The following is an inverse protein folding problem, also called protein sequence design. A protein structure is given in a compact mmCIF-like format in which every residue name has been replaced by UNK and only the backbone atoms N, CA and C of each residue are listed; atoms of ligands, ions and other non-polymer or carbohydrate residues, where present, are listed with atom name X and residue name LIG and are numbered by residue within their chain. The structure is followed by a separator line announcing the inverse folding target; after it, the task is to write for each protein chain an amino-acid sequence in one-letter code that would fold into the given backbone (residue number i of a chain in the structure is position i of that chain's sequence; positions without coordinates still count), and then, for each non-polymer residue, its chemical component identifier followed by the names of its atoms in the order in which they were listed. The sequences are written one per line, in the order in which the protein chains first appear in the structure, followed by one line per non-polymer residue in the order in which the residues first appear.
data_IF_164802828506
#
_entry.id   IF_164802828506
#
_cell.length_a   1.000
_cell.length_b   1.000
_cell.length_c   1.000
_cell.angle_alpha   90.00
_cell.angle_beta   90.00
_cell.angle_gamma   90.00
#
_symmetry.space_group_name_H-M   'P 1'
#
loop_
_entity.id
_entity.type
_entity.pdbx_description
1 polymer ?
#
# COMPACT_ATOMS: atom_id res chain seq x y z
N UNK A 1 2.16 2.40 -73.40
CA UNK A 1 1.85 3.85 -72.43
C UNK A 1 1.71 3.47 -71.43
N UNK A 2 1.99 3.45 -70.27
CA UNK A 2 1.85 3.93 -69.07
C UNK A 2 1.06 2.68 -67.92
N UNK A 3 1.55 1.45 -67.31
CA UNK A 3 2.11 1.65 -66.03
C UNK A 3 1.02 2.49 -64.87
N UNK A 4 0.35 1.49 -63.83
CA UNK A 4 0.76 1.68 -62.73
C UNK A 4 0.00 0.55 -61.97
N UNK A 5 0.89 -0.40 -61.29
CA UNK A 5 0.95 -0.69 -59.82
C UNK A 5 0.56 -0.12 -59.09
N UNK A 6 -0.21 -0.25 -57.77
CA UNK A 6 0.14 0.58 -56.41
C UNK A 6 -1.19 -0.67 -55.59
N UNK A 7 -0.39 -1.22 -54.66
CA UNK A 7 -0.73 -2.07 -53.46
C UNK A 7 -1.57 -0.71 -52.57
N UNK A 8 -2.54 -0.95 -52.13
CA UNK A 8 -2.81 -0.17 -50.42
C UNK A 8 -3.01 -1.17 -49.60
N UNK A 9 -2.04 -1.40 -49.17
CA UNK A 9 -1.87 -1.78 -47.48
C UNK A 9 -2.26 -0.90 -46.53
N UNK A 10 -3.27 -0.29 -45.79
CA UNK A 10 -3.50 0.48 -44.91
C UNK A 10 -3.43 -0.40 -43.50
N UNK A 11 -2.18 -0.11 -42.78
CA UNK A 11 -1.67 -0.53 -41.48
C UNK A 11 -2.57 0.32 -40.32
N UNK A 12 -3.49 -0.42 -40.35
CA UNK A 12 -4.06 0.80 -38.68
C UNK A 12 -3.82 0.75 -37.74
N UNK A 13 -3.30 1.85 -37.32
CA UNK A 13 -2.08 2.30 -35.86
C UNK A 13 -2.51 1.18 -35.12
N UNK A 14 -1.83 0.83 -34.30
CA UNK A 14 -1.89 0.09 -33.07
C UNK A 14 -1.55 1.40 -31.85
N UNK A 15 -3.45 1.55 -31.64
CA UNK A 15 -2.93 2.72 -30.21
C UNK A 15 -2.87 1.74 -28.76
N UNK A 16 -1.17 1.59 -28.66
CA UNK A 16 -0.76 1.24 -27.84
C UNK A 16 -0.79 1.79 -26.65
N UNK A 17 -2.25 1.88 -26.24
CA UNK A 17 -2.50 2.11 -24.58
C UNK A 17 -1.42 1.69 -23.93
N UNK A 18 -0.46 2.41 -23.51
CA UNK A 18 0.88 2.06 -22.44
C UNK A 18 -0.29 2.40 -20.99
N UNK A 19 -0.83 1.12 -20.86
CA UNK A 19 -1.10 0.73 -19.33
C UNK A 19 0.46 0.78 -18.70
N UNK A 20 1.14 1.91 -18.51
CA UNK A 20 2.02 1.77 -17.04
C UNK A 20 1.19 1.27 -16.48
N UNK A 21 2.12 -0.15 -16.27
CA UNK A 21 1.78 -1.45 -15.77
C UNK A 21 2.49 -1.01 -14.16
N UNK A 22 1.68 -0.22 -13.34
CA UNK A 22 2.39 -0.31 -11.69
C UNK A 22 2.08 -1.58 -11.38
N UNK A 23 3.67 -2.30 -11.55
CA UNK A 23 3.53 -3.54 -10.75
C UNK A 23 2.61 -3.72 -9.60
N UNK A 24 1.55 -4.71 -9.68
CA UNK A 24 0.83 -5.11 -8.87
C UNK A 24 1.41 -5.52 -7.64
N UNK A 25 1.74 -4.78 -6.83
CA UNK A 25 2.44 -5.56 -5.12
C UNK A 25 1.42 -6.57 -4.91
N UNK A 26 2.31 -7.72 -4.84
CA UNK A 26 1.33 -8.64 -4.47
C UNK A 26 1.04 -8.42 -2.83
N UNK A 27 -0.05 -8.66 -2.86
CA UNK A 27 -0.73 -8.00 -1.26
C UNK A 27 0.13 -8.93 -0.39
N UNK A 28 -0.14 -10.53 -0.86
CA UNK A 28 0.01 -11.28 0.58
C UNK A 28 1.60 -11.27 0.82
N UNK A 29 2.63 -11.38 -0.68
CA UNK A 29 4.33 -11.32 -0.24
C UNK A 29 4.20 -9.91 0.71
N UNK A 30 3.48 -8.69 0.53
CA UNK A 30 3.85 -7.85 1.22
C UNK A 30 3.02 -8.10 2.64
N UNK A 31 2.18 -8.62 2.75
CA UNK A 31 1.39 -8.99 4.06
C UNK A 31 2.50 -10.03 5.06
N UNK A 32 3.07 -10.89 4.34
CA UNK A 32 3.38 -11.73 4.87
C UNK A 32 5.88 -11.04 5.27
N UNK A 33 5.93 -10.20 4.43
CA UNK A 33 6.82 -9.68 4.93
C UNK A 33 6.80 -8.67 6.21
N UNK A 34 5.64 -8.08 5.91
CA UNK A 34 5.44 -6.96 7.60
C UNK A 34 5.33 -8.09 8.68
N UNK A 35 4.92 -8.89 8.48
CA UNK A 35 3.94 -10.18 9.28
C UNK A 35 5.62 -10.67 9.78
N UNK A 36 6.69 -10.97 8.99
CA UNK A 36 7.61 -11.68 9.80
C UNK A 36 8.55 -10.54 10.56
N UNK A 37 9.11 -9.25 9.46
CA UNK A 37 9.66 -8.06 10.31
C UNK A 37 9.36 -7.98 11.78
N UNK A 38 8.01 -7.61 12.04
CA UNK A 38 6.86 -7.12 13.40
C UNK A 38 6.55 -8.38 13.93
N UNK A 39 6.97 -9.56 13.41
CA UNK A 39 5.96 -10.47 14.32
C UNK A 39 6.28 -10.80 16.08
N UNK A 40 7.62 -10.02 16.62
CA UNK A 40 7.65 -9.73 17.96
C UNK A 40 6.58 -9.06 18.69
N UNK A 41 6.13 -8.00 17.64
CA UNK A 41 4.82 -6.82 18.24
C UNK A 41 3.39 -7.35 18.14
N UNK A 42 3.53 -8.62 17.81
CA UNK A 42 2.18 -9.39 17.70
C UNK A 42 2.13 -10.43 18.52
N UNK A 43 0.69 -10.22 19.14
CA UNK A 43 0.30 -11.14 20.11
C UNK A 43 0.14 -11.07 21.68
N UNK A 44 -0.75 -11.49 22.13
CA UNK A 44 -1.30 -10.94 23.78
C UNK A 44 -0.09 -10.56 24.98
N UNK A 45 1.04 -10.63 24.64
CA UNK A 45 1.81 -10.42 25.68
C UNK A 45 2.76 -9.24 24.98
N UNK A 46 2.34 -8.73 23.96
CA UNK A 46 2.59 -7.06 23.42
C UNK A 46 2.45 -5.87 23.66
N UNK A 47 3.34 -5.38 24.40
CA UNK A 47 2.44 -3.62 24.53
C UNK A 47 3.22 -2.94 24.36
N UNK A 48 4.40 -3.22 22.67
CA UNK A 48 4.92 -2.05 22.66
C UNK A 48 4.57 -1.57 21.67
N UNK A 49 4.98 -0.34 21.09
CA UNK A 49 4.50 0.21 19.40
C UNK A 49 5.61 -0.58 18.77
N UNK A 50 4.68 -0.34 17.47
CA UNK A 50 5.56 -0.74 15.93
C UNK A 50 7.06 0.19 16.15
N UNK A 51 8.21 0.14 16.05
CA UNK A 51 9.14 0.81 16.13
C UNK A 51 9.25 1.66 14.68
N UNK A 52 8.35 2.59 14.28
CA UNK A 52 7.81 2.86 13.22
C UNK A 52 7.93 4.77 13.44
N UNK A 53 7.98 5.47 12.45
CA UNK A 53 7.76 7.02 12.22
C UNK A 53 5.54 7.06 12.46
N UNK A 54 5.45 7.60 13.95
CA UNK A 54 4.18 7.56 13.98
C UNK A 54 3.84 9.41 13.10
N UNK A 55 2.57 9.10 12.59
CA UNK A 55 1.98 10.61 12.02
C UNK A 55 0.61 10.41 12.77
N UNK A 56 0.52 12.17 13.61
CA UNK A 56 -0.80 12.25 13.87
C UNK A 56 -2.25 12.08 13.34
N UNK A 57 -2.72 11.69 14.13
CA UNK A 57 -4.31 11.60 13.14
C UNK A 57 -5.02 12.69 12.59
N UNK A 58 -4.73 13.50 13.14
CA UNK A 58 -5.14 15.28 12.55
C UNK A 58 -4.36 15.41 10.67
N UNK A 59 -3.07 15.03 10.99
CA UNK A 59 -2.03 14.83 10.18
C UNK A 59 -2.29 13.98 8.98
N UNK A 60 -2.87 12.76 9.48
CA UNK A 60 -3.48 11.51 8.57
C UNK A 60 -4.59 12.06 7.83
N UNK A 61 -5.64 12.75 8.76
CA UNK A 61 -6.70 12.87 7.89
C UNK A 61 -6.42 14.01 6.90
N UNK A 62 -5.80 14.98 7.14
CA UNK A 62 -5.24 16.11 6.30
C UNK A 62 -4.30 15.72 5.20
N UNK A 63 -3.84 14.70 4.90
CA UNK A 63 -3.13 13.86 3.99
C UNK A 63 -3.92 12.84 3.31
N UNK A 64 -4.70 12.16 3.57
CA UNK A 64 -5.96 11.52 2.90
C UNK A 64 -6.77 12.07 2.39
N UNK A 65 -7.02 13.54 2.40
CA UNK A 65 -7.94 14.37 1.84
C UNK A 65 -7.41 15.04 0.51
N UNK A 66 -5.72 14.55 0.76
CA UNK A 66 -4.67 15.46 -0.56
C UNK A 66 -4.32 14.53 -1.76
N UNK A 67 -3.84 13.36 -0.86
CA UNK A 67 -3.23 12.25 -1.29
C UNK A 67 -4.30 11.20 -1.80
N UNK A 68 -3.93 10.59 -3.08
CA UNK A 68 -4.21 9.72 -3.92
C UNK A 68 -3.85 7.91 -3.22
N UNK A 69 -4.17 7.22 -2.52
CA UNK A 69 -3.84 6.18 -1.75
C UNK A 69 -4.45 4.53 -2.10
N UNK A 70 -3.24 3.98 -2.56
CA UNK A 70 -3.93 2.74 -2.76
C UNK A 70 -3.72 1.95 -1.63
N UNK A 71 -4.79 1.07 -1.51
CA UNK A 71 -4.95 0.05 -0.29
C UNK A 71 -4.17 -1.26 -0.97
N UNK A 72 -3.34 -1.67 -0.19
CA UNK A 72 -2.08 -2.39 -0.53
C UNK A 72 -2.78 -4.00 -0.02
N UNK A 73 -2.87 -3.85 0.96
CA UNK A 73 -3.35 -5.20 1.84
C UNK A 73 -4.59 -4.26 2.95
N UNK A 74 -5.19 -5.39 4.02
CA UNK A 74 -5.64 -5.16 5.29
C UNK A 74 -6.05 -6.42 5.70
N UNK A 75 -5.72 -6.51 7.08
CA UNK A 75 -5.32 -7.92 7.91
C UNK A 75 -6.33 -7.45 9.37
N UNK A 76 -7.72 -7.84 9.30
CA UNK A 76 -8.69 -7.61 10.37
C UNK A 76 -8.76 -8.91 11.88
N UNK A 77 -8.71 -7.97 12.89
CA UNK A 77 -8.41 -8.89 13.77
C UNK A 77 -7.42 -9.47 14.31
N UNK A 78 -5.97 -8.43 13.96
CA UNK A 78 -4.74 -8.40 14.34
C UNK A 78 -4.33 -7.77 16.18
N UNK A 79 -4.14 -8.72 17.06
CA UNK A 79 -3.58 -8.34 18.40
C UNK A 79 -2.15 -7.89 18.33
N UNK A 80 -2.03 -6.89 18.70
CA UNK A 80 -1.39 -5.67 18.73
C UNK A 80 -1.42 -4.17 20.04
N UNK A 81 -0.02 -4.72 20.53
CA UNK A 81 -0.03 -3.07 21.67
C UNK A 81 -1.77 -3.70 22.81
N UNK A 82 -1.67 -4.86 23.55
CA UNK A 82 -2.70 -5.35 24.10
C UNK A 82 -4.12 -5.13 23.87
N UNK A 83 -4.41 -4.62 22.38
CA UNK A 83 -5.59 -4.57 21.55
C UNK A 83 -5.69 -5.09 20.54
N UNK A 84 -6.88 -5.40 19.83
CA UNK A 84 -7.13 -5.96 18.39
C UNK A 84 -7.87 -4.75 17.41
N UNK A 85 -6.82 -4.62 16.35
CA UNK A 85 -6.91 -3.34 14.95
C UNK A 85 -6.85 -4.30 13.85
N UNK A 86 -7.48 -3.72 13.14
CA UNK A 86 -7.49 -3.51 11.57
C UNK A 86 -6.50 -3.02 10.77
N UNK A 87 -5.52 -3.81 10.65
CA UNK A 87 -4.24 -2.91 9.60
C UNK A 87 -4.39 -3.02 8.58
N UNK A 88 -4.49 -1.57 7.82
CA UNK A 88 -4.70 -1.19 6.37
C UNK A 88 -3.63 -0.42 6.20
N UNK A 89 -2.62 -1.10 5.31
CA UNK A 89 -1.45 -0.55 4.54
C UNK A 89 -1.89 0.29 2.94
N UNK A 90 -1.68 1.03 3.20
CA UNK A 90 -1.82 2.06 1.63
C UNK A 90 -0.59 2.60 1.29
N UNK A 91 -0.37 2.36 -0.17
CA UNK A 91 1.20 2.98 -1.18
C UNK A 91 0.43 4.04 -1.28
N UNK A 92 1.24 5.20 -1.70
CA UNK A 92 0.85 6.92 -2.67
C UNK A 92 0.67 5.88 -3.80
N UNK A 93 0.30 6.70 -4.97
CA UNK A 93 0.27 6.21 -6.22
C UNK A 93 1.37 6.31 -7.04
N UNK A 94 2.01 7.49 -6.39
CA UNK A 94 3.85 7.49 -6.99
C UNK A 94 4.30 6.43 -6.76
N UNK A 95 3.97 5.74 -5.81
CA UNK A 95 5.24 4.30 -5.31
C UNK A 95 5.67 4.52 -4.24
N UNK A 96 6.43 5.47 -4.10
CA UNK A 96 7.89 5.73 -3.37
C UNK A 96 7.32 5.82 -1.76
N UNK A 97 6.06 5.65 -1.28
CA UNK A 97 5.84 5.47 0.15
C UNK A 97 4.62 4.67 0.41
N UNK A 98 5.19 3.75 1.67
CA UNK A 98 3.91 3.26 2.39
C UNK A 98 2.91 4.64 3.43
N UNK A 99 1.98 3.78 3.93
CA UNK A 99 1.41 4.16 5.14
C UNK A 99 0.33 3.42 5.56
N UNK A 100 0.59 2.93 7.00
CA UNK A 100 -0.16 2.04 7.81
C UNK A 100 -0.92 2.41 8.71
N UNK A 101 -2.29 2.43 8.91
CA UNK A 101 -3.27 2.58 9.56
C UNK A 101 -3.86 1.33 10.32
N UNK A 102 -3.47 1.50 11.75
CA UNK A 102 -4.30 0.60 12.32
C UNK A 102 -5.21 1.02 13.15
N UNK A 103 -6.60 0.61 12.76
CA UNK A 103 -7.59 1.31 13.50
C UNK A 103 -8.74 0.13 14.54
N UNK A 104 -8.81 0.52 16.15
CA UNK A 104 -9.32 -0.38 16.47
C UNK A 104 -9.08 -0.03 17.84
N UNK A 105 -9.11 -0.85 18.96
CA UNK A 105 -8.44 -0.70 20.74
C UNK A 105 -9.60 -0.87 21.04
N UNK A 106 -9.92 -0.24 22.44
CA UNK A 106 -11.36 -0.29 23.33
C UNK A 106 -12.21 0.02 22.70
N UNK A 107 -13.50 -0.07 22.27
CA UNK A 107 -14.36 0.52 21.78
C UNK A 107 -14.35 0.47 19.90
N UNK A 108 -12.88 0.94 19.83
CA UNK A 108 -12.88 0.76 18.24
C UNK A 108 -12.38 2.29 17.98
N UNK A 109 -11.93 3.30 19.05
CA UNK A 109 -12.04 4.81 18.87
C UNK A 109 -10.11 4.56 18.81
N UNK A 110 -9.24 3.51 19.02
CA UNK A 110 -7.76 3.74 18.63
C UNK A 110 -8.02 4.09 17.20
N UNK A 111 -6.69 4.73 16.79
CA UNK A 111 -6.19 5.15 15.47
C UNK A 111 -5.04 5.19 15.71
N UNK A 112 -3.76 4.28 15.08
CA UNK A 112 -2.61 4.60 14.96
C UNK A 112 -1.91 4.31 13.74
N UNK A 113 -1.64 5.95 13.36
CA UNK A 113 -0.74 5.13 11.93
C UNK A 113 0.57 5.90 12.18
N UNK A 114 1.23 4.98 10.90
CA UNK A 114 3.04 5.08 10.93
C UNK A 114 2.96 5.65 9.32
N UNK A 115 4.06 6.58 9.28
CA UNK A 115 4.63 6.67 7.84
C UNK A 115 5.20 8.35 7.69
N UNK A 116 5.71 8.13 6.63
CA UNK A 116 5.96 7.47 5.47
C UNK A 116 6.94 6.52 5.73
N UNK A 117 6.54 5.41 4.73
CA UNK A 117 7.56 4.37 5.03
C UNK A 117 7.93 3.70 3.99
N UNK A 118 9.02 3.84 4.04
CA UNK A 118 10.07 2.83 2.62
C UNK A 118 9.70 1.10 2.49
N UNK A 119 9.75 0.58 1.48
CA UNK A 119 9.62 -0.43 1.04
C UNK A 119 10.73 -1.76 2.19
N UNK A 120 11.64 -0.77 2.55
CA UNK A 120 12.31 -1.55 3.69
C UNK A 120 11.82 -1.79 4.75
N UNK A 121 10.97 -0.91 5.48
CA UNK A 121 10.41 -0.77 6.62
C UNK A 121 9.14 -1.67 6.44
N UNK A 122 8.73 -1.89 5.73
CA UNK A 122 7.61 -2.89 5.46
C UNK A 122 8.07 -4.68 5.21
N UNK A 123 9.46 -4.71 5.32
CA UNK A 123 10.04 -5.93 5.03
C UNK A 123 10.36 -6.40 3.39
N UNK A 124 9.88 -5.47 2.71
CA UNK A 124 10.18 -5.44 1.13
C UNK A 124 11.51 -5.48 0.93
N UNK A 125 12.42 -6.15 -0.06
CA UNK A 125 13.69 -6.26 -1.12
C UNK A 125 13.84 -4.27 -1.80
#
# INVERSE_FOLDING_TARGET
MRLKSISAWVLSASLAMHAMSAAAVDAAAVQTAFNQRYQTFFGADSNSLLPLPAIDKQDWKRMREKKALRQVYQEPGKYYNSKVYVFTLYQDEDGGAYYLDATGGFWGMDELVYGPLSAQDIGLP
#
